data_IF_991877851872
#
_entry.id   IF_991877851872
#
_cell.length_a   1.000
_cell.length_b   1.000
_cell.length_c   1.000
_cell.angle_alpha   90.00
_cell.angle_beta   90.00
_cell.angle_gamma   90.00
#
_symmetry.space_group_name_H-M   'P 1'
#
loop_
_entity.id
_entity.type
_entity.pdbx_description
1 polymer ?
#
# COMPACT_ATOMS: atom_id res chain seq x y z
N UNK A 1 14.32 -12.51 4.05
CA UNK A 1 13.62 -11.04 4.79
C UNK A 1 12.15 -10.53 3.55
N UNK A 2 11.22 -10.43 4.44
CA UNK A 2 10.17 -10.19 3.25
C UNK A 2 9.34 -9.19 3.14
N UNK A 3 9.28 -8.76 2.17
CA UNK A 3 8.90 -7.37 1.43
C UNK A 3 7.08 -7.52 0.98
N UNK A 4 6.50 -6.59 1.13
CA UNK A 4 5.12 -6.88 1.35
C UNK A 4 5.00 -6.19 -0.41
N UNK A 5 3.45 -6.39 -0.26
CA UNK A 5 2.82 -5.99 -1.74
C UNK A 5 1.53 -5.02 -1.09
N UNK A 6 1.24 -4.17 -1.79
CA UNK A 6 0.32 -3.37 -1.71
C UNK A 6 -1.09 -3.20 -2.78
N UNK A 7 -1.85 -3.82 -2.94
CA UNK A 7 -3.26 -3.80 -3.67
C UNK A 7 -4.06 -2.70 -3.21
N UNK A 8 -4.85 -2.19 -3.90
CA UNK A 8 -5.96 -1.65 -3.85
C UNK A 8 -7.29 -2.08 -4.24
N UNK A 9 -8.20 -1.70 -3.59
CA UNK A 9 -9.51 -2.82 -3.87
C UNK A 9 -10.91 -1.25 -4.41
N UNK A 10 -11.22 -1.31 -5.35
CA UNK A 10 -12.01 -0.88 -5.72
C UNK A 10 -13.11 -1.98 -6.62
N UNK A 11 -14.48 -1.33 -6.25
CA UNK A 11 -15.77 -2.07 -6.85
C UNK A 11 -15.37 -3.56 -6.64
N UNK A 12 -14.89 -3.79 -5.07
CA UNK A 12 -14.88 -5.17 -5.33
C UNK A 12 -13.87 -6.29 -6.24
N UNK A 13 -13.04 -5.17 -6.81
CA UNK A 13 -11.93 -6.17 -6.86
C UNK A 13 -10.41 -5.54 -6.56
N UNK A 14 -9.12 -6.31 -6.21
CA UNK A 14 -7.84 -6.14 -5.89
C UNK A 14 -7.09 -5.92 -7.36
N UNK A 15 -6.61 -4.82 -7.12
CA UNK A 15 -5.20 -4.66 -7.81
C UNK A 15 -4.26 -4.11 -7.45
N UNK A 16 -3.22 -4.73 -8.14
CA UNK A 16 -1.62 -4.65 -7.69
C UNK A 16 -1.29 -3.18 -8.13
N UNK A 17 -1.13 -2.42 -6.82
CA UNK A 17 -0.45 -1.22 -7.01
C UNK A 17 1.21 -1.20 -6.72
N UNK A 18 1.96 -2.18 -5.51
CA UNK A 18 3.19 -1.64 -5.68
C UNK A 18 3.92 -2.98 -5.01
N UNK A 19 4.79 -3.53 -5.40
CA UNK A 19 5.51 -4.56 -4.85
C UNK A 19 7.11 -4.24 -4.02
N UNK A 20 7.44 -5.16 -3.41
CA UNK A 20 9.28 -5.24 -2.77
C UNK A 20 8.99 -3.66 -1.63
N UNK A 21 7.98 -3.56 -0.99
CA UNK A 21 8.22 -2.04 -0.56
C UNK A 21 8.41 -2.48 0.98
N UNK A 22 9.27 -2.14 1.22
CA UNK A 22 10.05 -2.09 2.19
C UNK A 22 9.69 -1.27 3.86
N UNK A 23 8.51 0.18 3.40
CA UNK A 23 8.46 0.24 4.25
C UNK A 23 7.02 1.67 4.46
N UNK A 24 5.77 1.75 5.24
CA UNK A 24 4.75 2.58 4.91
C UNK A 24 5.15 3.76 5.84
N UNK A 25 5.28 5.08 6.03
CA UNK A 25 4.84 5.92 6.73
C UNK A 25 3.45 6.47 6.52
N UNK A 26 2.64 6.56 8.03
CA UNK A 26 1.19 6.78 7.81
C UNK A 26 1.21 8.33 8.13
N UNK A 27 0.60 9.22 7.39
CA UNK A 27 0.60 10.99 8.21
C UNK A 27 -0.90 10.92 7.46
N UNK A 28 -2.01 12.02 8.43
CA UNK A 28 -2.92 12.54 8.01
C UNK A 28 -3.56 11.83 6.37
N UNK A 29 -3.90 10.79 6.46
CA UNK A 29 -4.50 10.50 5.86
C UNK A 29 -3.74 9.92 4.32
N UNK A 30 -2.50 10.00 4.20
CA UNK A 30 -1.11 9.88 3.09
C UNK A 30 -0.55 8.68 3.87
N UNK A 31 -0.26 8.19 2.69
CA UNK A 31 0.53 7.16 3.23
C UNK A 31 1.78 6.70 1.85
N UNK A 32 3.42 6.94 2.48
CA UNK A 32 4.35 6.88 1.98
C UNK A 32 4.72 5.55 1.95
N UNK A 33 5.05 5.14 0.67
CA UNK A 33 5.90 3.84 0.32
C UNK A 33 7.10 3.94 0.14
N UNK A 34 8.30 3.27 0.86
CA UNK A 34 8.96 3.30 0.25
C UNK A 34 9.49 1.95 -0.32
N UNK A 35 10.05 1.19 -1.07
CA UNK A 35 10.46 0.37 -1.59
C UNK A 35 12.03 0.09 -1.61
N UNK A 36 12.64 -1.26 -1.06
CA UNK A 36 13.67 -1.76 -1.97
C UNK A 36 15.07 -1.01 -2.09
N UNK A 37 14.32 -0.73 -3.36
CA UNK A 37 15.42 0.18 -4.47
C UNK A 37 15.27 1.46 -4.01
N UNK A 38 14.58 1.86 -3.38
CA UNK A 38 15.17 3.24 -2.70
C UNK A 38 14.06 4.18 -3.31
N UNK A 39 12.94 3.98 -4.02
CA UNK A 39 11.97 4.57 -4.44
C UNK A 39 10.48 4.96 -3.31
N UNK A 40 10.20 6.12 -3.77
CA UNK A 40 8.88 6.42 -2.50
C UNK A 40 8.25 6.89 -3.17
N UNK A 41 6.89 6.43 -2.94
CA UNK A 41 5.81 6.98 -3.66
C UNK A 41 4.69 7.57 -2.61
N UNK A 42 3.83 8.68 -2.87
CA UNK A 42 3.43 9.16 -1.71
C UNK A 42 1.92 8.89 -2.11
N UNK A 43 0.71 8.08 -1.30
CA UNK A 43 -0.41 8.17 -2.03
C UNK A 43 -1.86 8.46 -1.12
N UNK A 44 -2.60 8.89 -1.30
CA UNK A 44 -3.48 9.54 -0.26
C UNK A 44 -4.53 8.29 -0.39
N UNK A 45 -4.40 7.66 0.33
CA UNK A 45 -5.23 6.54 0.96
C UNK A 45 -5.29 6.01 1.77
N UNK A 46 -6.49 5.16 2.93
CA UNK A 46 -6.67 4.50 4.24
C UNK A 46 -6.10 2.73 3.48
N UNK A 47 -5.29 2.62 4.69
CA UNK A 47 -5.40 1.05 4.89
C UNK A 47 -6.23 0.24 5.39
N UNK A 48 -6.90 -0.52 4.51
CA UNK A 48 -8.06 -1.21 4.58
C UNK A 48 -7.99 -2.22 5.91
N UNK A 49 -6.74 -3.49 5.05
CA UNK A 49 -6.19 -4.68 6.11
C UNK A 49 -4.70 -4.87 5.45
N UNK A 50 -4.49 -5.62 6.55
CA UNK A 50 -2.98 -6.02 6.31
C UNK A 50 -2.76 -7.70 6.79
N UNK A 51 -2.48 -8.19 6.11
CA UNK A 51 -2.09 -9.42 5.93
C UNK A 51 -0.70 -10.04 5.96
N UNK A 52 -0.19 -10.52 7.23
CA UNK A 52 1.14 -10.58 7.74
C UNK A 52 1.05 -12.01 7.07
N UNK A 53 0.65 -13.55 6.54
CA UNK A 53 0.44 -13.97 6.19
C UNK A 53 0.99 -14.01 4.57
N UNK A 54 0.34 -13.49 4.49
CA UNK A 54 0.62 -13.06 2.44
C UNK A 54 1.75 -12.16 2.38
N UNK A 55 2.11 -11.12 3.63
CA UNK A 55 2.65 -9.82 3.84
C UNK A 55 2.03 -8.44 2.25
N UNK A 56 1.15 -9.12 2.45
CA UNK A 56 0.54 -7.58 1.67
C UNK A 56 -0.50 -6.63 2.39
N UNK A 57 -0.75 -5.36 2.05
CA UNK A 57 -1.38 -4.46 2.50
C UNK A 57 -2.76 -4.26 1.09
N UNK A 58 -4.19 -3.62 1.83
CA UNK A 58 -4.98 -3.36 0.76
C UNK A 58 -5.29 -1.90 1.46
N UNK A 59 -5.32 -1.13 0.04
CA UNK A 59 -5.54 0.47 0.69
C UNK A 59 -6.92 0.21 -0.28
N UNK A 60 -7.69 1.60 0.53
CA UNK A 60 -9.19 1.81 0.02
C UNK A 60 -9.09 3.39 -0.11
N UNK A 61 -10.01 4.06 -0.81
CA UNK A 61 -10.37 5.24 -0.71
C UNK A 61 -8.95 6.01 -1.57
N UNK A 62 -8.55 5.99 -2.47
CA UNK A 62 -7.51 6.75 -3.09
C UNK A 62 -8.04 7.67 -3.66
N UNK A 63 -7.15 8.85 -3.09
CA UNK A 63 -7.30 10.15 -3.06
C UNK A 63 -7.79 10.66 -4.70
N UNK A 64 -9.13 11.43 -4.89
CA UNK A 64 -9.32 11.97 -6.49
C UNK A 64 -10.24 10.97 -7.12
N UNK A 65 -10.80 9.92 -6.36
CA UNK A 65 -11.81 9.33 -6.72
C UNK A 65 -13.39 8.84 -6.20
#
# INVERSE_FOLDING_TARGET
>A
MCLSKAYVERDGKRELLMEEIASVDIEAGKLLFKTLFGEQKEIEANIREIDFLSHSLVLEGLGGD
#
